data_IF_908726151528
#
_entry.id   IF_908726151528
#
_cell.length_a   1.000
_cell.length_b   1.000
_cell.length_c   1.000
_cell.angle_alpha   90.00
_cell.angle_beta   90.00
_cell.angle_gamma   90.00
#
_symmetry.space_group_name_H-M   'P 1'
#
loop_
_entity.id
_entity.type
_entity.pdbx_description
1 polymer ?
#
# COMPACT_ATOMS: atom_id res chain seq x y z
N UNK A 1 7.15 -23.50 -14.09
CA UNK A 1 7.06 -22.10 -14.82
C UNK A 1 8.48 -21.57 -14.53
N UNK A 2 9.03 -21.06 -15.60
CA UNK A 2 10.59 -20.04 -15.44
C UNK A 2 10.00 -18.53 -15.85
N UNK A 3 10.23 -17.75 -15.18
CA UNK A 3 10.06 -16.02 -15.99
C UNK A 3 10.61 -16.33 -17.27
N UNK A 4 11.38 -16.75 -18.17
CA UNK A 4 12.04 -16.63 -19.37
C UNK A 4 10.92 -17.29 -20.07
N UNK A 5 10.09 -17.96 -19.39
CA UNK A 5 8.85 -19.19 -20.08
C UNK A 5 7.47 -18.04 -20.37
N UNK A 6 7.55 -17.06 -19.23
CA UNK A 6 6.74 -16.50 -18.72
C UNK A 6 6.46 -15.12 -19.95
N UNK A 7 7.79 -14.69 -19.99
CA UNK A 7 8.03 -13.64 -20.96
C UNK A 7 8.16 -14.19 -22.53
N UNK A 8 8.48 -15.52 -22.91
CA UNK A 8 7.92 -16.19 -24.16
C UNK A 8 6.65 -16.17 -24.45
N UNK A 9 5.84 -16.40 -23.85
CA UNK A 9 4.27 -16.63 -24.19
C UNK A 9 3.68 -15.36 -24.22
N UNK A 10 3.80 -14.38 -23.06
CA UNK A 10 3.89 -12.90 -23.77
C UNK A 10 3.84 -12.38 -24.94
N UNK A 11 5.21 -12.53 -25.43
CA UNK A 11 6.05 -12.14 -26.69
C UNK A 11 5.38 -12.78 -27.74
N UNK A 12 4.91 -14.11 -27.32
CA UNK A 12 3.79 -14.84 -28.51
C UNK A 12 2.68 -14.49 -28.84
N UNK A 13 2.55 -14.85 -27.87
CA UNK A 13 0.74 -13.82 -27.48
C UNK A 13 0.72 -12.63 -28.47
N UNK A 14 1.57 -11.28 -27.95
CA UNK A 14 1.41 -10.26 -28.77
C UNK A 14 1.96 -10.53 -30.46
N UNK A 15 2.49 -11.15 -30.88
CA UNK A 15 2.77 -11.65 -31.92
C UNK A 15 2.14 -12.43 -33.06
N UNK A 16 0.89 -12.99 -31.87
CA UNK A 16 0.36 -13.98 -32.55
C UNK A 16 0.37 -15.14 -33.44
N UNK A 17 2.05 -15.57 -32.45
CA UNK A 17 2.59 -17.10 -32.98
C UNK A 17 1.99 -18.08 -31.60
N UNK A 18 2.13 -19.34 -32.32
CA UNK A 18 1.65 -20.53 -31.43
C UNK A 18 2.81 -20.78 -31.12
N UNK A 19 2.78 -21.14 -29.65
CA UNK A 19 3.89 -21.57 -28.86
C UNK A 19 3.95 -23.02 -28.68
N UNK A 20 4.28 -23.82 -29.07
CA UNK A 20 4.33 -25.27 -28.64
C UNK A 20 5.68 -26.05 -28.63
N UNK A 21 5.51 -26.49 -26.87
CA UNK A 21 6.66 -27.05 -26.24
C UNK A 21 6.84 -28.69 -26.82
N UNK A 22 7.49 -28.23 -27.43
CA UNK A 22 8.30 -29.86 -27.64
C UNK A 22 9.38 -30.49 -26.21
N UNK A 23 9.18 -31.53 -26.64
CA UNK A 23 9.73 -32.58 -25.56
C UNK A 23 11.47 -32.79 -26.11
N UNK A 24 12.51 -31.77 -26.47
CA UNK A 24 13.87 -32.00 -27.03
C UNK A 24 14.81 -32.84 -26.06
N UNK A 25 14.16 -33.64 -24.84
CA UNK A 25 15.09 -34.80 -24.40
C UNK A 25 15.09 -34.68 -22.98
N UNK A 26 15.27 -35.39 -22.27
CA UNK A 26 15.47 -35.33 -20.97
C UNK A 26 17.01 -34.94 -20.12
N UNK A 27 17.42 -34.46 -19.28
CA UNK A 27 18.32 -34.01 -18.18
C UNK A 27 18.81 -35.48 -17.74
N UNK A 28 19.82 -35.70 -17.06
CA UNK A 28 20.22 -37.01 -16.39
C UNK A 28 20.14 -36.61 -15.11
N UNK A 29 19.67 -37.50 -13.75
CA UNK A 29 19.03 -37.51 -12.77
C UNK A 29 20.22 -36.91 -11.76
N UNK A 30 21.73 -36.82 -12.37
CA UNK A 30 22.58 -35.83 -11.75
C UNK A 30 22.18 -34.36 -11.81
N UNK A 31 22.37 -34.00 -13.07
CA UNK A 31 22.01 -33.07 -13.45
C UNK A 31 21.31 -32.38 -12.62
N UNK A 32 19.71 -32.98 -12.74
CA UNK A 32 18.15 -32.61 -11.97
C UNK A 32 18.93 -32.71 -10.04
N UNK A 33 19.67 -33.09 -10.02
CA UNK A 33 19.61 -33.43 -8.48
C UNK A 33 20.76 -32.11 -8.09
N UNK A 34 21.91 -31.67 -9.18
CA UNK A 34 22.28 -30.30 -9.19
C UNK A 34 21.81 -28.98 -8.93
N UNK A 35 20.70 -29.06 -9.88
CA UNK A 35 19.72 -27.47 -9.83
C UNK A 35 18.61 -27.56 -8.71
N UNK A 36 18.53 -29.17 -8.45
CA UNK A 36 17.23 -28.62 -7.09
C UNK A 36 18.44 -28.17 -6.10
N UNK A 37 19.98 -28.54 -5.55
CA UNK A 37 20.56 -28.28 -4.77
C UNK A 37 20.51 -26.58 -4.65
N UNK A 38 21.09 -26.08 -5.88
CA UNK A 38 21.38 -24.64 -6.32
C UNK A 38 20.11 -23.62 -5.80
N UNK A 39 18.90 -24.56 -5.97
CA UNK A 39 17.71 -23.86 -6.10
C UNK A 39 17.62 -23.65 -4.65
N UNK A 40 17.73 -24.90 -3.79
CA UNK A 40 17.97 -24.93 -2.25
C UNK A 40 18.75 -24.01 -1.66
N UNK A 41 19.85 -23.93 -2.16
CA UNK A 41 20.76 -22.66 -1.86
C UNK A 41 20.23 -21.44 -1.60
N UNK A 42 19.82 -21.31 -3.16
CA UNK A 42 19.45 -19.73 -3.57
C UNK A 42 18.18 -19.73 -2.50
N UNK A 43 17.45 -20.24 -2.65
CA UNK A 43 16.42 -19.73 -1.64
C UNK A 43 16.86 -19.61 0.15
N UNK A 44 18.02 -20.28 0.47
CA UNK A 44 18.21 -20.31 1.79
C UNK A 44 19.03 -18.88 1.75
N UNK A 45 19.91 -18.33 0.84
CA UNK A 45 20.66 -17.26 0.57
C UNK A 45 19.39 -15.97 0.48
N UNK A 46 18.41 -16.19 -0.10
CA UNK A 46 17.40 -14.76 -0.49
C UNK A 46 17.03 -14.95 1.44
N UNK A 47 16.38 -15.85 1.90
CA UNK A 47 15.91 -16.22 3.25
C UNK A 47 16.75 -15.10 4.31
N UNK A 48 17.99 -15.62 4.18
CA UNK A 48 19.16 -14.97 4.98
C UNK A 48 19.12 -13.10 4.38
N UNK A 49 19.14 -12.45 3.45
CA UNK A 49 18.77 -11.24 3.19
C UNK A 49 17.96 -10.91 3.19
N UNK A 50 16.45 -11.42 3.39
CA UNK A 50 15.31 -10.98 3.46
C UNK A 50 15.07 -10.43 5.04
N UNK A 51 16.03 -11.38 6.10
CA UNK A 51 16.12 -11.18 7.27
C UNK A 51 17.22 -9.97 7.62
N UNK A 52 18.08 -9.83 7.26
CA UNK A 52 19.45 -9.15 7.40
C UNK A 52 18.40 -7.48 6.74
N UNK A 53 17.92 -7.56 5.71
CA UNK A 53 17.31 -6.25 5.50
C UNK A 53 16.51 -6.14 6.24
N UNK A 54 15.13 -6.72 6.33
CA UNK A 54 14.38 -6.32 7.68
C UNK A 54 15.07 -5.75 8.79
N UNK A 55 15.95 -6.08 9.56
CA UNK A 55 16.15 -5.97 10.31
C UNK A 55 17.09 -4.52 10.61
N UNK A 56 17.67 -4.32 9.28
CA UNK A 56 18.25 -3.19 9.13
C UNK A 56 17.02 -1.95 8.95
N UNK A 57 15.77 -2.23 8.20
CA UNK A 57 14.96 -1.62 7.93
C UNK A 57 14.29 -1.04 9.07
N UNK A 58 13.79 -1.93 10.09
CA UNK A 58 13.23 -2.02 11.54
C UNK A 58 13.65 -0.05 11.99
N UNK A 59 15.20 -0.22 12.58
CA UNK A 59 15.67 0.95 13.38
C UNK A 59 15.62 2.09 12.31
N UNK A 60 15.69 1.91 11.51
CA UNK A 60 15.31 3.70 10.16
C UNK A 60 14.11 4.12 10.37
N UNK A 61 13.17 2.89 10.34
CA UNK A 61 11.60 3.06 10.27
C UNK A 61 11.12 3.84 11.84
N UNK A 62 11.82 3.20 12.13
CA UNK A 62 11.48 3.80 14.32
C UNK A 62 12.25 4.79 14.48
N UNK A 63 13.35 4.85 13.64
CA UNK A 63 14.24 6.64 13.76
C UNK A 63 13.00 7.46 12.90
N UNK A 64 12.40 7.29 11.59
CA UNK A 64 11.80 8.26 11.33
C UNK A 64 10.69 8.31 11.43
N UNK A 65 9.74 7.44 12.63
CA UNK A 65 8.60 7.32 13.16
C UNK A 65 8.68 8.35 14.33
N UNK A 66 9.98 8.29 15.21
CA UNK A 66 10.08 9.26 16.12
C UNK A 66 10.42 10.64 15.78
N UNK A 67 11.53 10.77 14.25
CA UNK A 67 11.54 12.16 14.45
C UNK A 67 9.84 12.61 13.24
N UNK A 68 9.07 12.35 13.07
CA UNK A 68 7.60 12.97 12.87
C UNK A 68 6.82 13.04 14.09
N UNK A 69 7.01 12.08 14.47
CA UNK A 69 5.66 12.33 16.40
C UNK A 69 6.69 13.15 16.83
N UNK A 70 7.80 13.81 16.66
CA UNK A 70 8.37 14.77 17.67
C UNK A 70 8.14 16.15 17.05
N UNK A 71 8.34 16.38 15.47
CA UNK A 71 8.17 16.93 14.88
C UNK A 71 6.61 17.81 14.60
N UNK A 72 5.87 16.63 14.53
CA UNK A 72 4.16 16.95 14.88
C UNK A 72 3.86 17.06 16.47
N UNK A 73 4.65 17.24 16.90
CA UNK A 73 4.26 17.12 18.57
C UNK A 73 3.73 18.51 18.76
N UNK A 74 2.39 18.82 19.67
CA UNK A 74 2.20 19.98 19.54
C UNK A 74 1.02 20.54 18.38
N UNK A 75 1.39 20.04 16.99
CA UNK A 75 0.75 20.20 15.78
C UNK A 75 -0.53 19.45 15.75
N UNK A 76 -0.99 18.98 16.54
CA UNK A 76 -2.18 18.03 16.78
C UNK A 76 -3.55 18.54 18.03
N UNK A 77 -2.32 18.97 19.30
CA UNK A 77 -2.91 19.63 20.39
C UNK A 77 -3.35 21.30 19.94
N UNK A 78 -2.29 21.88 18.98
CA UNK A 78 -2.76 23.19 18.65
C UNK A 78 -4.37 23.32 17.71
N UNK A 79 -4.10 22.12 16.56
CA UNK A 79 -5.01 22.06 15.74
C UNK A 79 -6.14 21.93 16.32
N UNK A 80 -6.56 20.88 17.34
CA UNK A 80 -7.79 21.11 18.32
C UNK A 80 -8.12 21.76 19.26
N UNK A 81 -7.18 22.63 19.36
CA UNK A 81 -7.52 24.06 20.19
C UNK A 81 -7.75 25.05 19.36
N UNK A 82 -7.47 25.20 18.21
CA UNK A 82 -7.98 26.16 17.04
C UNK A 82 -9.49 25.62 16.36
N UNK A 83 -9.28 24.21 16.84
CA UNK A 83 -10.88 23.89 16.23
C UNK A 83 -12.16 23.89 17.23
N UNK A 84 -11.48 23.52 18.64
CA UNK A 84 -12.66 24.00 19.41
C UNK A 84 -12.83 25.69 19.86
N UNK A 85 -12.40 26.15 19.25
CA UNK A 85 -12.35 27.74 19.08
C UNK A 85 -13.56 28.50 17.99
N UNK A 86 -13.20 27.99 17.67
CA UNK A 86 -13.83 27.71 15.96
C UNK A 86 -15.49 27.55 16.44
N UNK A 87 -15.32 25.90 16.69
CA UNK A 87 -16.65 25.88 17.19
C UNK A 87 -17.77 26.32 18.29
N UNK A 88 -16.71 27.21 19.21
CA UNK A 88 -17.05 27.79 20.35
C UNK A 88 -17.58 28.91 19.57
N UNK A 89 -17.22 29.86 18.86
CA UNK A 89 -17.52 30.92 18.21
C UNK A 89 -18.63 30.66 17.31
N UNK A 90 -18.79 29.87 16.21
CA UNK A 90 -19.81 29.19 15.87
C UNK A 90 -20.98 29.11 16.79
N UNK A 91 -20.90 28.58 17.70
CA UNK A 91 -22.26 28.21 18.64
C UNK A 91 -22.03 26.90 18.42
N UNK A 92 -21.76 26.20 17.78
CA UNK A 92 -21.58 24.59 17.77
C UNK A 92 -21.02 23.87 18.44
N UNK A 93 -21.92 22.29 19.12
CA UNK A 93 -21.20 21.55 19.52
C UNK A 93 -20.41 20.88 18.63
N UNK A 94 -19.06 20.40 19.21
CA UNK A 94 -18.24 19.31 18.21
C UNK A 94 -18.99 17.94 17.79
N UNK A 95 -20.05 17.60 17.86
CA UNK A 95 -21.05 16.68 17.16
C UNK A 95 -21.60 16.66 15.83
N UNK A 96 -21.50 18.41 15.48
CA UNK A 96 -21.65 18.91 13.92
C UNK A 96 -20.34 18.26 13.51
N UNK A 97 -20.69 17.84 12.06
CA UNK A 97 -19.72 17.17 10.72
C UNK A 97 -19.12 18.45 9.99
N UNK A 98 -18.51 19.72 10.64
CA UNK A 98 -17.76 20.31 9.86
C UNK A 98 -16.71 20.27 9.24
N UNK A 99 -16.35 20.94 8.07
CA UNK A 99 -15.54 21.01 7.36
C UNK A 99 -15.16 22.44 7.14
N UNK A 100 -13.64 22.70 7.57
CA UNK A 100 -12.86 23.89 7.18
C UNK A 100 -11.79 23.81 5.40
N UNK A 101 -12.66 24.96 5.15
CA UNK A 101 -11.60 24.79 4.22
C UNK A 101 -10.25 25.82 4.26
N UNK A 102 -9.13 25.29 4.20
CA UNK A 102 -8.45 26.08 5.12
C UNK A 102 -7.39 27.01 4.24
N UNK A 103 -7.76 27.25 2.87
CA UNK A 103 -7.16 28.04 1.43
C UNK A 103 -8.31 29.37 2.08
N UNK A 104 -9.44 29.08 1.97
CA UNK A 104 -10.34 30.32 1.79
C UNK A 104 -11.06 30.50 3.30
N UNK A 105 -10.52 29.84 4.05
CA UNK A 105 -11.43 30.22 5.46
C UNK A 105 -13.03 29.76 5.59
N UNK A 106 -13.23 29.18 4.43
CA UNK A 106 -14.82 28.76 4.50
C UNK A 106 -15.16 27.47 5.26
N UNK A 107 -16.53 27.22 6.16
CA UNK A 107 -16.71 26.38 6.90
C UNK A 107 -18.10 25.64 6.77
N UNK A 108 -18.09 24.41 6.46
CA UNK A 108 -19.32 24.04 5.49
C UNK A 108 -19.51 22.90 6.76
N UNK A 109 -20.79 22.46 6.89
CA UNK A 109 -21.80 21.55 7.70
C UNK A 109 -22.17 20.71 6.76
N UNK A 110 -22.45 18.69 6.87
CA UNK A 110 -22.93 18.76 5.50
C UNK A 110 -24.05 18.29 6.50
N UNK A 111 -25.50 18.64 5.80
CA UNK A 111 -26.86 18.27 6.19
C UNK A 111 -27.33 17.14 5.23
N UNK A 112 -27.77 16.07 5.88
CA UNK A 112 -27.99 15.07 5.79
C UNK A 112 -29.90 15.04 5.63
N UNK A 113 -30.56 15.78 4.47
CA UNK A 113 -31.71 15.41 4.84
C UNK A 113 -32.49 14.08 4.26
N UNK A 114 -33.59 13.10 5.15
CA UNK A 114 -34.24 12.20 4.49
C UNK A 114 -35.13 12.65 3.43
N UNK A 115 -34.88 12.11 2.00
CA UNK A 115 -35.75 12.50 0.71
C UNK A 115 -37.10 12.09 1.10
N UNK A 116 -37.53 13.14 1.00
CA UNK A 116 -39.22 13.72 1.14
C UNK A 116 -39.48 12.61 0.48
N UNK A 117 -40.02 11.38 0.77
CA UNK A 117 -41.28 10.06 -0.14
C UNK A 117 -42.61 11.17 -0.27
N UNK A 118 -41.78 11.87 -1.96
CA UNK A 118 -42.41 12.13 -2.78
C UNK A 118 -44.27 10.53 -2.78
N UNK A 119 -45.00 11.52 -2.40
CA UNK A 119 -46.37 10.66 -2.59
C UNK A 119 -46.56 11.57 -4.21
N UNK A 120 -46.38 10.68 -5.31
CA UNK A 120 -46.73 10.73 -6.69
C UNK A 120 -48.17 9.94 -6.34
N UNK A 121 -49.15 10.70 -6.02
CA UNK A 121 -50.82 10.68 -6.67
C UNK A 121 -50.44 10.88 -8.25
#
# INVERSE_FOLDING_TARGET
>A
MCIKCLVKELAATVAGVEVTEEVVGKATEEQVRELRRIRKETEATKEVVAKELKAELEPIKEKYKKKLENATKGLEEWHDAVWADIHSELGVNGKDDLTLDAETGEITKQVIKKKESSNLH
#
